data_IF_002295874307
#
_entry.id   IF_002295874307
#
_cell.length_a   1.000
_cell.length_b   1.000
_cell.length_c   1.000
_cell.angle_alpha   90.00
_cell.angle_beta   90.00
_cell.angle_gamma   90.00
#
_symmetry.space_group_name_H-M   'P 1'
#
loop_
_entity.id
_entity.type
_entity.pdbx_description
1 polymer ?
#
# COMPACT_ATOMS: atom_id res chain seq x y z
N UNK A 1 34.82 -15.45 -2.00
CA UNK A 1 33.94 -14.58 -3.47
C UNK A 1 34.22 -13.18 -3.41
N UNK A 2 35.44 -12.24 -3.44
CA UNK A 2 35.73 -11.32 -3.26
C UNK A 2 33.83 -10.67 -3.80
N UNK A 3 33.62 -9.98 -2.93
CA UNK A 3 32.31 -8.51 -3.15
C UNK A 3 33.43 -7.51 -3.84
N UNK A 4 33.21 -7.43 -5.47
CA UNK A 4 34.06 -5.72 -6.23
C UNK A 4 32.58 -4.36 -5.55
N UNK A 5 33.06 -4.31 -4.93
CA UNK A 5 32.78 -2.82 -4.55
C UNK A 5 33.05 -1.90 -5.51
N UNK A 6 32.34 -1.24 -6.82
CA UNK A 6 32.91 -0.29 -7.67
C UNK A 6 32.82 0.31 -6.66
N UNK A 7 34.01 0.81 -6.89
CA UNK A 7 34.14 2.50 -6.07
C UNK A 7 33.82 2.87 -7.61
N UNK A 8 32.29 4.35 -7.29
CA UNK A 8 32.28 4.75 -8.05
C UNK A 8 32.89 6.39 -8.23
N UNK A 9 33.62 6.02 -9.48
CA UNK A 9 35.04 7.24 -9.65
C UNK A 9 33.71 8.73 -9.50
N UNK A 10 34.42 10.10 -9.02
CA UNK A 10 34.54 11.41 -9.41
C UNK A 10 33.90 11.44 -10.20
N UNK A 11 33.94 10.45 -11.70
CA UNK A 11 33.37 10.90 -12.96
C UNK A 11 31.59 10.63 -12.85
N UNK A 12 31.79 9.55 -12.47
CA UNK A 12 30.06 9.31 -12.70
C UNK A 12 28.53 9.98 -11.88
N UNK A 13 29.58 11.10 -11.25
CA UNK A 13 28.88 11.67 -10.12
C UNK A 13 27.80 12.31 -11.23
N UNK A 14 26.10 12.90 -10.78
CA UNK A 14 25.24 13.24 -11.37
C UNK A 14 25.88 15.09 -11.51
N UNK A 15 26.08 15.66 -12.87
CA UNK A 15 26.20 17.03 -12.71
C UNK A 15 24.61 17.92 -12.09
N UNK A 16 24.84 18.99 -11.40
CA UNK A 16 23.45 19.48 -10.91
C UNK A 16 22.14 19.82 -12.55
N UNK A 17 23.26 20.60 -13.13
CA UNK A 17 22.43 20.25 -14.82
C UNK A 17 21.70 19.16 -15.11
N UNK A 18 22.07 18.30 -14.68
CA UNK A 18 21.57 16.86 -14.83
C UNK A 18 20.67 16.66 -13.87
N UNK A 19 20.72 16.65 -13.15
CA UNK A 19 19.67 16.54 -11.59
C UNK A 19 18.54 17.66 -11.91
N UNK A 20 19.19 18.70 -12.33
CA UNK A 20 17.64 19.37 -12.95
C UNK A 20 17.10 19.41 -13.67
N UNK A 21 17.46 18.99 -15.26
CA UNK A 21 16.54 18.34 -16.02
C UNK A 21 15.74 16.51 -15.51
N UNK A 22 16.34 16.19 -15.41
CA UNK A 22 16.02 15.00 -14.63
C UNK A 22 14.55 14.91 -13.63
N UNK A 23 14.77 15.70 -12.72
CA UNK A 23 13.89 16.30 -11.93
C UNK A 23 12.43 16.93 -12.53
N UNK A 24 12.86 17.50 -13.65
CA UNK A 24 12.23 18.14 -14.52
C UNK A 24 11.61 17.29 -14.90
N UNK A 25 12.07 16.16 -15.88
CA UNK A 25 11.16 14.83 -16.50
C UNK A 25 10.26 14.40 -15.36
N UNK A 26 11.04 13.84 -14.28
CA UNK A 26 10.27 13.02 -13.34
C UNK A 26 8.87 14.20 -12.74
N UNK A 27 8.71 15.04 -12.68
CA UNK A 27 7.62 16.42 -12.50
C UNK A 27 6.29 16.29 -13.16
N UNK A 28 7.24 15.82 -15.04
CA UNK A 28 6.30 15.93 -15.70
C UNK A 28 5.60 14.38 -15.64
N UNK A 29 6.70 13.45 -15.89
CA UNK A 29 6.12 12.10 -15.42
C UNK A 29 5.12 11.62 -14.64
N UNK A 30 4.99 12.43 -13.46
CA UNK A 30 3.63 12.05 -12.59
C UNK A 30 2.62 12.83 -12.19
N UNK A 31 3.04 13.96 -13.21
CA UNK A 31 2.28 15.32 -13.16
C UNK A 31 0.53 15.00 -12.92
N UNK A 32 -0.07 14.35 -14.05
CA UNK A 32 -1.07 13.96 -13.77
C UNK A 32 -1.93 12.92 -12.30
N UNK A 33 -0.64 12.31 -11.51
CA UNK A 33 -0.90 12.09 -9.79
C UNK A 33 -0.94 13.18 -8.98
N UNK A 34 -0.01 14.26 -9.27
CA UNK A 34 0.60 15.14 -8.46
C UNK A 34 -1.20 16.08 -8.35
N UNK A 35 -0.90 16.74 -9.64
CA UNK A 35 -2.55 17.49 -9.65
C UNK A 35 -3.57 16.56 -9.22
N UNK A 36 -4.28 15.26 -9.52
CA UNK A 36 -4.91 14.78 -8.51
C UNK A 36 -5.20 14.81 -7.21
N UNK A 37 -3.69 14.28 -6.87
CA UNK A 37 -4.04 14.53 -5.18
C UNK A 37 -3.38 15.64 -4.24
N UNK A 38 -3.58 16.93 -5.49
CA UNK A 38 -2.69 18.08 -4.75
C UNK A 38 -1.46 17.88 -4.25
N UNK A 39 -0.43 17.43 -4.34
CA UNK A 39 0.44 16.99 -3.63
C UNK A 39 1.82 17.30 -4.41
N UNK A 40 2.86 17.78 -3.87
CA UNK A 40 4.37 17.79 -4.33
C UNK A 40 4.70 16.46 -5.06
N UNK A 41 4.64 15.37 -4.75
CA UNK A 41 5.41 13.99 -5.09
C UNK A 41 3.94 13.08 -5.23
N UNK A 42 3.76 12.43 -6.24
CA UNK A 42 2.64 11.29 -6.48
C UNK A 42 3.15 9.54 -6.30
N UNK A 43 3.62 10.12 -4.59
CA UNK A 43 3.97 8.87 -3.79
C UNK A 43 2.76 8.80 -2.32
N UNK A 44 1.66 7.95 -2.75
CA UNK A 44 1.02 7.60 -1.57
C UNK A 44 1.48 6.91 -0.24
N UNK A 45 1.41 6.63 0.66
CA UNK A 45 1.07 5.90 2.30
C UNK A 45 0.10 5.14 1.77
N UNK A 46 0.29 3.71 1.41
CA UNK A 46 -0.95 2.80 1.59
C UNK A 46 -1.88 2.52 3.08
N UNK A 47 -3.00 2.63 2.68
CA UNK A 47 -3.61 2.48 4.17
C UNK A 47 -3.60 0.88 5.12
N UNK A 48 -2.78 1.41 5.94
CA UNK A 48 -2.51 -0.06 6.83
C UNK A 48 -3.48 0.08 8.52
N UNK A 49 -4.09 -1.33 8.23
CA UNK A 49 -4.81 -1.32 9.81
C UNK A 49 -3.93 -1.31 11.17
N UNK A 50 -4.45 -0.55 11.61
CA UNK A 50 -3.67 -0.15 13.09
C UNK A 50 -2.12 0.68 12.68
N UNK A 51 -1.66 1.28 11.98
CA UNK A 51 -0.65 1.85 11.42
C UNK A 51 -0.83 2.84 10.59
N UNK A 52 -1.67 3.55 9.62
CA UNK A 52 -1.72 4.18 9.18
C UNK A 52 -3.18 5.45 10.34
N UNK A 53 -2.14 6.18 10.90
CA UNK A 53 -3.00 6.59 11.87
C UNK A 53 -2.66 8.18 11.89
N UNK A 54 -3.14 9.04 12.85
CA UNK A 54 -2.33 10.22 12.38
C UNK A 54 -1.29 10.92 12.29
N UNK A 55 -0.47 10.09 12.55
CA UNK A 55 1.31 10.34 12.97
C UNK A 55 1.57 10.17 11.72
N UNK A 56 1.41 9.10 11.16
CA UNK A 56 2.16 8.05 9.98
C UNK A 56 1.68 9.15 8.78
N UNK A 57 0.14 9.35 8.72
CA UNK A 57 -0.50 10.37 7.60
C UNK A 57 0.21 11.40 7.69
N UNK A 58 -0.38 12.02 8.36
CA UNK A 58 0.33 13.42 8.26
C UNK A 58 1.69 13.83 8.49
N UNK A 59 2.49 13.27 8.65
CA UNK A 59 4.13 12.78 8.26
C UNK A 59 4.35 12.48 6.76
N UNK A 60 3.39 11.79 6.05
CA UNK A 60 3.63 11.28 4.73
C UNK A 60 2.82 12.71 4.04
N UNK A 61 1.85 13.24 4.30
CA UNK A 61 1.77 14.72 3.87
C UNK A 61 2.36 15.93 3.79
N UNK A 62 2.93 16.19 5.16
CA UNK A 62 3.67 17.42 5.97
C UNK A 62 5.14 17.00 4.55
N UNK A 63 5.36 15.45 4.06
CA UNK A 63 6.80 15.39 3.45
C UNK A 63 6.23 15.31 2.17
N UNK A 64 5.44 15.95 1.80
CA UNK A 64 5.08 16.43 0.20
C UNK A 64 4.25 15.08 -0.65
N UNK A 65 3.89 13.97 0.06
CA UNK A 65 3.09 12.76 -0.26
C UNK A 65 1.95 12.80 0.06
N UNK A 66 1.35 12.14 -0.21
CA UNK A 66 -0.56 12.00 0.54
C UNK A 66 -0.57 10.63 1.45
N UNK A 67 -0.68 11.13 2.48
CA UNK A 67 -1.13 9.81 3.51
C UNK A 67 -2.45 9.84 3.18
N UNK A 68 -2.96 8.36 3.93
CA UNK A 68 -3.76 7.66 3.52
C UNK A 68 -5.13 7.32 5.11
N UNK A 69 -5.76 7.78 6.09
CA UNK A 69 -6.02 6.90 6.94
C UNK A 69 -6.86 5.52 6.74
N UNK A 70 -6.14 4.89 7.94
CA UNK A 70 -6.75 3.42 7.45
C UNK A 70 -7.96 3.31 8.25
N UNK A 71 -9.30 3.69 7.91
CA UNK A 71 -10.54 3.15 8.95
C UNK A 71 -10.59 1.60 9.27
N UNK A 72 -10.29 0.89 8.75
CA UNK A 72 -10.39 -0.83 9.04
C UNK A 72 -11.84 -0.50 9.80
N UNK A 73 -11.79 -1.40 10.43
CA UNK A 73 -12.91 -1.04 11.52
C UNK A 73 -13.33 -0.29 12.71
N UNK A 74 -13.05 1.15 12.26
CA UNK A 74 -13.73 2.22 13.43
C UNK A 74 -15.15 2.63 12.82
N UNK A 75 -15.38 2.73 14.01
CA UNK A 75 -16.88 3.43 14.57
C UNK A 75 -16.35 5.28 13.67
N UNK A 76 -18.06 5.39 13.02
CA UNK A 76 -18.40 6.55 12.85
C UNK A 76 -17.67 8.01 13.59
N UNK A 77 -17.80 7.92 14.84
CA UNK A 77 -17.51 8.31 15.67
C UNK A 77 -15.76 8.72 16.10
N UNK A 78 -15.18 7.32 16.07
CA UNK A 78 -13.61 7.36 16.32
C UNK A 78 -13.00 7.68 14.99
N UNK A 79 -13.34 7.66 13.64
CA UNK A 79 -13.14 8.33 12.42
C UNK A 79 -13.26 10.07 12.27
N UNK A 80 -14.01 10.27 13.17
CA UNK A 80 -14.39 11.97 12.78
C UNK A 80 -13.11 12.50 14.15
N UNK A 81 -12.89 11.49 15.33
CA UNK A 81 -12.11 12.25 16.00
C UNK A 81 -10.34 11.76 15.15
N UNK A 82 -10.15 11.09 14.72
CA UNK A 82 -9.41 10.53 13.86
C UNK A 82 -8.68 11.49 12.74
N UNK A 83 -9.60 11.82 12.02
CA UNK A 83 -10.27 12.89 10.95
C UNK A 83 -9.07 14.20 11.29
N UNK A 84 -10.00 14.57 12.26
CA UNK A 84 -9.97 15.83 13.13
C UNK A 84 -8.15 16.00 13.33
N UNK A 85 -7.51 14.80 14.48
CA UNK A 85 -6.49 14.82 15.06
C UNK A 85 -5.46 14.73 13.79
N UNK A 86 -5.25 14.56 12.91
CA UNK A 86 -5.06 14.54 11.16
C UNK A 86 -4.72 15.81 10.61
N UNK A 87 -5.47 16.16 11.19
CA UNK A 87 -6.10 17.84 10.58
C UNK A 87 -5.40 18.78 11.28
N UNK A 88 -4.82 18.47 12.85
CA UNK A 88 -4.35 19.24 13.67
C UNK A 88 -2.68 18.79 13.78
N UNK A 89 -2.03 18.36 12.47
CA UNK A 89 -0.77 18.17 12.84
C UNK A 89 -0.58 18.50 11.05
N UNK A 90 -1.62 18.51 10.08
CA UNK A 90 -1.03 18.93 8.86
C UNK A 90 -1.99 19.64 8.23
N UNK A 91 -1.59 20.48 7.18
CA UNK A 91 -2.62 21.59 6.77
C UNK A 91 -2.90 21.05 4.76
N UNK A 92 -1.59 19.81 4.91
CA UNK A 92 -1.59 19.10 3.55
C UNK A 92 -2.31 18.09 3.37
N UNK A 93 -2.89 18.02 2.10
CA UNK A 93 -3.76 17.00 1.24
C UNK A 93 -3.73 15.52 1.97
N UNK A 94 -4.52 15.23 2.58
CA UNK A 94 -4.52 13.39 2.98
C UNK A 94 -5.98 12.76 2.33
N UNK A 95 -6.14 11.58 2.21
CA UNK A 95 -7.18 10.65 2.09
C UNK A 95 -7.56 9.66 3.48
N UNK A 96 -8.93 9.26 3.47
CA UNK A 96 -9.35 8.60 4.10
C UNK A 96 -9.53 6.65 3.50
N UNK A 97 -9.40 6.16 3.70
CA UNK A 97 -9.43 4.48 3.51
C UNK A 97 -10.45 3.93 4.30
N UNK A 98 -12.32 3.80 3.45
CA UNK A 98 -13.11 2.59 3.85
C UNK A 98 -13.01 1.52 3.42
N UNK A 99 -13.65 0.82 3.61
CA UNK A 99 -13.45 -1.08 3.83
C UNK A 99 -15.32 -1.00 3.32
N UNK A 100 -15.47 -1.17 2.06
CA UNK A 100 -16.55 -1.27 1.04
C UNK A 100 -17.46 -2.77 1.75
N UNK A 101 -17.18 -3.37 2.12
CA UNK A 101 -17.95 -4.58 3.41
C UNK A 101 -18.27 -3.94 4.88
N UNK A 102 -18.24 -2.34 5.06
CA UNK A 102 -17.95 -1.73 6.50
C UNK A 102 -19.55 -1.67 6.69
N UNK A 103 -20.13 -2.36 7.92
CA UNK A 103 -21.81 -1.94 7.97
C UNK A 103 -22.16 -0.63 8.07
N UNK A 104 -21.55 -0.09 8.10
CA UNK A 104 -21.55 1.49 8.66
C UNK A 104 -21.01 2.41 7.53
N UNK A 105 -20.60 1.84 6.27
CA UNK A 105 -20.21 2.44 5.19
C UNK A 105 -20.58 4.29 4.99
N UNK A 106 -21.95 3.71 4.93
CA UNK A 106 -22.61 4.97 4.61
C UNK A 106 -22.49 6.07 5.67
N UNK A 107 -22.46 5.96 6.79
CA UNK A 107 -22.01 6.87 7.67
C UNK A 107 -20.51 7.33 7.97
N UNK A 108 -19.58 6.49 7.66
CA UNK A 108 -18.40 6.71 7.52
C UNK A 108 -17.91 7.81 6.24
N UNK A 109 -18.91 7.45 4.77
CA UNK A 109 -18.51 8.22 3.87
C UNK A 109 -19.05 9.34 3.99
N UNK A 110 -19.87 9.91 5.03
CA UNK A 110 -21.11 10.88 5.50
C UNK A 110 -19.39 11.73 6.63
N UNK A 111 -19.50 11.16 7.32
CA UNK A 111 -18.53 11.84 8.38
C UNK A 111 -17.13 12.08 7.25
N UNK A 112 -16.69 11.60 6.59
CA UNK A 112 -15.56 11.95 5.81
C UNK A 112 -15.94 13.32 4.97
N UNK A 113 -17.28 13.71 4.46
CA UNK A 113 -17.84 14.37 3.93
C UNK A 113 -17.69 15.36 4.42
N UNK A 114 -18.56 15.44 6.00
CA UNK A 114 -18.72 16.63 6.76
C UNK A 114 -17.30 17.20 7.58
N UNK A 115 -16.45 16.41 7.20
CA UNK A 115 -15.14 16.75 7.70
C UNK A 115 -14.19 17.50 6.25
N UNK A 116 -14.85 17.38 5.41
CA UNK A 116 -14.33 17.79 4.33
C UNK A 116 -12.61 16.95 3.83
N UNK A 117 -12.86 15.87 3.55
CA UNK A 117 -12.15 14.76 3.18
C UNK A 117 -12.41 14.96 1.15
N UNK A 118 -10.84 15.58 0.94
CA UNK A 118 -11.13 15.66 -0.32
C UNK A 118 -11.27 14.49 -1.26
N UNK A 119 -10.48 13.06 -0.42
CA UNK A 119 -10.30 11.98 -1.41
C UNK A 119 -10.52 10.83 -0.59
N UNK A 120 -11.74 10.11 -1.03
CA UNK A 120 -11.96 9.08 -0.06
C UNK A 120 -11.22 7.70 -1.14
N UNK A 121 -10.98 6.54 -0.06
CA UNK A 121 -10.46 5.39 -1.27
C UNK A 121 -11.29 4.38 -0.70
N UNK A 122 -11.70 3.52 -1.50
CA UNK A 122 -12.46 2.47 -1.60
C UNK A 122 -11.73 0.97 -1.93
N UNK A 123 -11.88 0.56 -0.49
CA UNK A 123 -11.04 -1.01 -0.82
C UNK A 123 -11.85 -2.37 -0.30
N UNK A 124 -11.68 -3.21 -0.21
CA UNK A 124 -11.87 -4.65 0.59
C UNK A 124 -13.33 -5.41 -0.48
N UNK A 125 -13.08 -4.81 -1.64
CA UNK A 125 -14.34 -5.97 -2.87
C UNK A 125 -14.80 -4.39 -3.86
N UNK A 126 -15.59 -4.85 -4.49
CA UNK A 126 -16.03 -4.04 -5.77
C UNK A 126 -17.35 -2.77 -4.58
N UNK A 127 -16.99 -1.75 -5.01
CA UNK A 127 -17.58 -0.82 -4.20
C UNK A 127 -19.06 -0.21 -4.55
N UNK A 128 -20.21 -0.09 -3.68
CA UNK A 128 -21.46 0.02 -4.08
C UNK A 128 -21.68 1.32 -4.62
N UNK A 129 -22.36 1.17 -5.92
CA UNK A 129 -22.38 2.54 -6.98
C UNK A 129 -23.41 3.66 -6.14
N UNK A 130 -23.97 3.61 -5.38
CA UNK A 130 -24.73 4.41 -4.36
C UNK A 130 -23.21 5.02 -3.69
N UNK A 131 -22.70 4.61 -2.67
CA UNK A 131 -21.54 4.84 -2.16
C UNK A 131 -20.67 5.99 -3.02
N UNK A 132 -20.05 5.64 -4.46
CA UNK A 132 -19.34 6.27 -5.01
C UNK A 132 -20.10 7.53 -5.75
N UNK A 133 -21.41 7.57 -5.64
CA UNK A 133 -22.69 8.44 -5.87
C UNK A 133 -22.33 9.64 -4.82
N UNK A 134 -22.54 8.76 -3.72
CA UNK A 134 -22.55 9.83 -2.63
C UNK A 134 -21.56 10.72 -2.09
N UNK A 135 -20.23 10.25 -2.23
CA UNK A 135 -18.99 10.77 -2.64
C UNK A 135 -18.54 11.93 -3.36
N UNK A 136 -18.85 11.79 -5.03
CA UNK A 136 -18.72 12.39 -6.03
C UNK A 136 -20.02 14.07 -5.58
N UNK A 137 -21.60 13.42 -5.36
CA UNK A 137 -22.35 14.77 -4.86
C UNK A 137 -21.65 15.37 -3.60
N UNK A 138 -21.15 14.83 -2.57
CA UNK A 138 -20.41 15.36 -1.30
C UNK A 138 -19.23 16.46 -1.41
N UNK A 139 -18.62 16.42 -3.13
CA UNK A 139 -17.62 16.98 -3.67
C UNK A 139 -15.83 16.63 -3.26
N UNK A 140 -16.10 14.94 -2.79
CA UNK A 140 -14.67 14.45 -2.88
C UNK A 140 -14.76 13.14 -4.37
N UNK A 141 -13.09 12.91 -4.02
CA UNK A 141 -12.66 12.11 -5.14
C UNK A 141 -12.66 11.07 -4.44
N UNK A 142 -13.28 9.81 -5.37
CA UNK A 142 -13.05 8.54 -5.25
C UNK A 142 -12.14 7.76 -5.70
N UNK A 143 -11.28 7.12 -4.94
CA UNK A 143 -9.86 6.24 -5.24
C UNK A 143 -10.35 4.60 -5.06
N UNK A 144 -10.44 3.47 -6.11
CA UNK A 144 -10.67 2.43 -5.98
C UNK A 144 -9.45 1.38 -6.00
N UNK A 145 -9.39 0.32 -5.62
CA UNK A 145 -8.41 -0.68 -5.90
C UNK A 145 -9.43 -1.71 -6.98
N UNK A 146 -8.67 -1.91 -8.43
CA UNK A 146 -8.38 -3.11 -9.65
C UNK A 146 -7.44 -4.33 -9.36
N UNK A 147 -7.72 -5.45 -9.27
CA UNK A 147 -7.22 -6.64 -9.62
C UNK A 147 -7.15 -7.26 -11.19
N UNK A 148 -8.09 -6.35 -11.71
CA UNK A 148 -7.73 -6.89 -13.31
C UNK A 148 -8.32 -5.85 -14.53
N UNK A 149 -8.10 -5.48 -14.99
CA UNK A 149 -8.18 -4.81 -16.58
C UNK A 149 -10.13 -4.65 -16.41
N UNK A 150 -10.97 -5.68 -16.53
CA UNK A 150 -12.41 -5.93 -16.69
C UNK A 150 -12.79 -4.73 -15.34
N UNK A 151 -12.79 -5.33 -14.23
CA UNK A 151 -12.70 -4.58 -13.28
C UNK A 151 -12.16 -3.15 -13.16
N UNK A 152 -11.15 -2.81 -13.47
CA UNK A 152 -11.05 -1.36 -13.75
C UNK A 152 -11.81 -0.71 -14.79
N UNK A 153 -11.99 -1.26 -16.09
CA UNK A 153 -13.03 -0.17 -16.89
C UNK A 153 -14.56 -0.45 -16.30
N UNK A 154 -14.85 -1.46 -15.12
CA UNK A 154 -16.21 -0.98 -14.87
C UNK A 154 -16.39 0.26 -13.48
N UNK A 155 -15.27 -0.46 -13.12
CA UNK A 155 -14.83 0.99 -11.68
C UNK A 155 -14.70 2.39 -12.20
N UNK A 156 -13.83 2.68 -13.64
CA UNK A 156 -14.34 3.86 -14.51
C UNK A 156 -15.64 4.48 -14.72
N UNK A 157 -16.35 3.15 -15.64
CA UNK A 157 -17.76 3.44 -16.04
C UNK A 157 -18.51 4.34 -14.80
N UNK A 158 -18.76 3.76 -13.70
CA UNK A 158 -18.77 4.00 -12.48
C UNK A 158 -19.02 4.82 -11.61
N UNK A 159 -17.70 5.36 -12.23
CA UNK A 159 -17.36 7.52 -12.11
C UNK A 159 -16.65 7.78 -10.75
N UNK A 160 -15.76 6.74 -10.58
CA UNK A 160 -14.12 6.47 -9.94
C UNK A 160 -13.30 7.39 -10.77
N UNK A 161 -12.53 8.61 -9.55
CA UNK A 161 -12.03 9.60 -10.05
C UNK A 161 -10.46 8.78 -10.52
N UNK A 162 -10.01 7.68 -9.67
CA UNK A 162 -8.81 7.05 -9.63
C UNK A 162 -8.87 5.84 -9.58
N UNK A 163 -7.49 4.54 -9.93
CA UNK A 163 -7.33 3.82 -9.55
C UNK A 163 -5.95 3.22 -8.52
N UNK A 164 -5.85 2.53 -8.12
CA UNK A 164 -4.70 1.60 -7.61
C UNK A 164 -4.75 0.05 -8.16
N UNK A 165 -3.86 -0.33 -8.70
CA UNK A 165 -3.60 -1.58 -9.07
C UNK A 165 -2.63 -2.46 -7.79
N UNK A 166 -2.84 -2.91 -7.41
CA UNK A 166 -1.82 -4.07 -6.38
C UNK A 166 -1.54 -4.85 -7.01
N UNK A 167 0.18 -5.55 -6.50
CA UNK A 167 0.48 -6.59 -7.33
C UNK A 167 0.56 -7.49 -6.07
N UNK A 168 0.71 -8.81 -6.31
CA UNK A 168 0.64 -9.70 -5.39
C UNK A 168 2.54 -9.92 -4.34
N UNK A 169 2.67 -8.50 -4.67
CA UNK A 169 4.08 -8.62 -4.35
C UNK A 169 4.15 -7.88 -2.36
N UNK A 170 2.87 -7.17 -2.65
CA UNK A 170 2.13 -6.38 -1.16
C UNK A 170 2.08 -7.25 -0.29
N UNK A 171 1.88 -6.84 0.92
CA UNK A 171 2.02 -7.00 2.20
C UNK A 171 0.10 -6.91 2.77
N UNK A 172 0.10 -7.75 3.23
CA UNK A 172 -1.03 -7.76 3.69
C UNK A 172 -2.48 -8.60 2.58
N UNK A 173 -3.62 -8.14 2.53
CA UNK A 173 -4.33 -9.35 1.68
C UNK A 173 -3.84 -8.60 0.18
N UNK A 174 -3.62 -10.06 -0.55
CA UNK A 174 -3.15 -10.25 -1.99
C UNK A 174 -3.63 -10.61 -3.08
N UNK A 175 -3.77 -10.04 -4.32
CA UNK A 175 -4.22 -10.69 -5.54
C UNK A 175 -3.44 -11.74 -5.72
N UNK A 176 -3.34 -12.41 -6.42
CA UNK A 176 -2.64 -13.38 -7.21
C UNK A 176 -1.74 -13.10 -8.18
N UNK A 177 -1.21 -11.80 -8.67
CA UNK A 177 -0.98 -11.25 -10.19
C UNK A 177 0.23 -10.42 -9.71
N UNK A 178 0.88 -10.33 -10.28
CA UNK A 178 2.04 -9.39 -10.06
C UNK A 178 1.98 -8.32 -10.52
N UNK A 179 2.99 -6.85 -9.35
CA UNK A 179 2.46 -5.81 -10.46
C UNK A 179 3.06 -6.31 -11.77
N UNK A 180 3.66 -6.21 -12.21
CA UNK A 180 4.70 -5.99 -13.14
C UNK A 180 3.48 -6.77 -14.52
N UNK A 181 2.68 -7.49 -14.17
CA UNK A 181 1.90 -8.35 -15.17
C UNK A 181 0.23 -7.27 -15.04
N UNK A 182 0.12 -6.88 -13.83
CA UNK A 182 -1.17 -5.72 -13.93
C UNK A 182 -1.01 -4.57 -14.35
N UNK A 183 0.36 -3.99 -14.57
CA UNK A 183 0.85 -3.06 -15.20
C UNK A 183 0.45 -2.58 -16.58
N UNK A 184 1.30 -3.92 -17.63
CA UNK A 184 1.19 -4.17 -18.75
C UNK A 184 -0.66 -4.17 -19.15
N UNK A 185 -1.02 -4.84 -18.57
CA UNK A 185 -2.44 -5.26 -18.55
C UNK A 185 -3.41 -3.98 -18.71
N UNK A 186 -3.24 -3.13 -17.62
CA UNK A 186 -4.22 -2.01 -17.33
C UNK A 186 -3.82 -0.51 -17.52
N UNK A 187 -2.63 -0.29 -17.68
CA UNK A 187 -1.77 1.16 -17.93
C UNK A 187 -2.24 1.29 -19.28
N UNK A 188 -2.07 0.48 -20.22
CA UNK A 188 -2.14 0.90 -22.00
C UNK A 188 -3.54 1.00 -21.91
N UNK A 189 -4.76 0.97 -21.27
CA UNK A 189 -5.79 0.27 -21.59
C UNK A 189 -6.74 1.72 -20.57
N UNK A 190 -6.29 2.02 -19.36
CA UNK A 190 -7.20 3.18 -18.41
C UNK A 190 -6.22 4.45 -18.32
N UNK A 191 -6.58 5.42 -19.29
CA UNK A 191 -6.05 6.58 -19.32
C UNK A 191 -6.90 7.62 -19.67
N UNK A 192 -8.09 7.58 -18.64
CA UNK A 192 -8.97 8.92 -18.54
C UNK A 192 -9.12 8.54 -17.47
N UNK A 193 -8.44 7.77 -16.11
CA UNK A 193 -8.22 8.66 -15.09
C UNK A 193 -6.79 8.03 -14.32
N UNK A 194 -6.45 8.65 -13.32
CA UNK A 194 -4.58 8.42 -12.68
C UNK A 194 -4.81 6.74 -12.37
N UNK A 195 -3.81 6.28 -12.65
CA UNK A 195 -3.88 5.06 -11.76
C UNK A 195 -2.20 5.02 -11.34
N UNK A 196 -2.43 4.91 -9.63
CA UNK A 196 -1.80 4.34 -9.41
C UNK A 196 -1.25 3.11 -8.83
N UNK A 197 0.20 2.93 -8.99
CA UNK A 197 1.13 1.19 -8.77
C UNK A 197 1.30 1.34 -7.38
N UNK A 198 1.07 -0.06 -6.69
CA UNK A 198 0.94 -0.49 -5.35
C UNK A 198 1.64 -2.02 -5.36
N UNK A 199 2.17 -2.24 -4.16
CA UNK A 199 3.01 -3.91 -4.16
C UNK A 199 4.22 -4.09 -4.67
N UNK A 200 5.65 -4.45 -3.96
CA UNK A 200 6.77 -4.22 -4.14
C UNK A 200 7.70 -3.11 -4.66
N UNK A 201 7.11 -1.97 -3.86
CA UNK A 201 7.70 -0.79 -4.50
C UNK A 201 8.28 -0.49 -2.96
N UNK A 202 9.79 -0.07 -3.63
CA UNK A 202 11.01 -0.07 -2.01
C UNK A 202 12.01 1.15 -2.37
N UNK A 203 12.06 1.22 -3.74
CA UNK A 203 12.96 2.20 -4.77
C UNK A 203 12.19 3.43 -5.82
N UNK A 204 12.82 4.42 -5.55
CA UNK A 204 12.88 5.64 -6.43
C UNK A 204 12.77 4.86 -8.32
N UNK A 205 13.65 4.23 -8.38
CA UNK A 205 13.83 3.68 -9.73
C UNK A 205 12.75 2.69 -10.09
N UNK A 206 12.36 1.98 -9.52
CA UNK A 206 11.33 1.24 -9.87
C UNK A 206 10.56 1.69 -9.91
N UNK A 207 9.45 2.93 -8.94
CA UNK A 207 8.36 3.57 -9.42
C UNK A 207 8.75 4.73 -10.74
N UNK A 208 10.09 4.87 -11.26
CA UNK A 208 10.48 5.37 -12.69
C UNK A 208 9.95 4.64 -13.96
N UNK A 209 10.16 3.38 -13.54
CA UNK A 209 9.73 2.21 -14.51
C UNK A 209 8.53 2.27 -14.41
N UNK A 210 8.03 2.39 -13.98
CA UNK A 210 6.04 2.53 -13.90
C UNK A 210 5.37 3.70 -14.07
N UNK A 211 6.21 4.75 -13.74
CA UNK A 211 5.92 5.94 -14.33
C UNK A 211 5.95 6.12 -16.09
N UNK A 212 7.03 5.70 -16.87
CA UNK A 212 7.87 5.53 -17.79
C UNK A 212 6.46 4.71 -18.85
N UNK A 213 5.72 3.82 -18.13
CA UNK A 213 4.84 2.85 -18.33
C UNK A 213 3.19 3.28 -18.46
N UNK A 214 3.33 4.34 -18.16
CA UNK A 214 2.26 5.61 -17.75
C UNK A 214 1.47 5.58 -16.78
N UNK A 215 1.86 4.86 -15.66
CA UNK A 215 1.18 4.93 -14.26
C UNK A 215 1.23 6.69 -13.97
N UNK A 216 0.11 6.95 -12.70
CA UNK A 216 0.45 8.43 -12.32
C UNK A 216 0.99 8.44 -10.85
N UNK A 217 1.54 7.33 -10.26
CA UNK A 217 2.39 7.43 -8.91
C UNK A 217 2.47 6.11 -8.66
N UNK A 218 2.90 6.53 -6.94
CA UNK A 218 3.13 4.83 -6.15
C UNK A 218 2.67 4.81 -4.93
N UNK A 219 2.00 3.71 -4.56
CA UNK A 219 1.89 3.27 -3.34
C UNK A 219 2.62 2.85 -2.55
N UNK A 220 3.15 2.78 -1.29
CA UNK A 220 4.17 2.40 -0.57
C UNK A 220 3.47 2.08 0.73
N UNK A 221 2.99 0.85 1.33
CA UNK A 221 3.32 0.51 2.55
C UNK A 221 4.46 -0.07 3.68
N UNK A 222 4.82 -1.36 3.37
CA UNK A 222 5.49 -1.69 4.32
C UNK A 222 6.96 -0.50 4.55
N UNK A 223 7.51 0.15 3.11
CA UNK A 223 9.07 1.21 3.85
C UNK A 223 7.91 2.58 4.89
N UNK A 224 6.84 2.67 4.84
CA UNK A 224 6.28 3.82 5.75
C UNK A 224 5.75 3.01 7.05
N UNK A 225 5.46 1.80 7.04
CA UNK A 225 4.89 0.90 8.65
C UNK A 225 6.50 1.13 9.42
N UNK A 226 7.47 0.84 8.58
CA UNK A 226 8.60 0.85 9.18
C UNK A 226 9.30 2.26 9.99
N UNK A 227 9.08 3.08 9.15
CA UNK A 227 9.24 4.55 9.68
C UNK A 227 8.79 5.04 11.04
N UNK A 228 9.82 5.97 11.73
CA UNK A 228 9.94 6.42 12.83
C UNK A 228 8.37 6.97 13.39
N UNK A 229 7.57 7.41 12.51
CA UNK A 229 6.26 8.18 12.82
C UNK A 229 5.55 7.48 13.01
N UNK A 230 5.69 6.21 12.76
CA UNK A 230 4.64 4.96 12.67
C UNK A 230 4.52 4.47 13.93
N UNK A 231 3.21 4.42 14.51
CA UNK A 231 3.01 3.80 15.82
C UNK A 231 3.13 2.37 16.03
N UNK A 232 3.65 1.50 15.00
CA UNK A 232 4.27 0.54 15.40
C UNK A 232 5.11 0.11 16.37
N UNK A 233 5.13 -0.80 16.83
CA UNK A 233 5.88 -1.27 18.09
C UNK A 233 7.12 -1.60 17.39
N UNK A 234 8.34 -1.40 18.55
CA UNK A 234 10.04 -1.66 18.05
C UNK A 234 9.96 -2.66 17.52
N UNK A 235 9.48 -4.10 17.79
CA UNK A 235 10.20 -5.10 17.91
C UNK A 235 9.09 -5.23 16.15
N UNK A 236 7.54 -4.78 15.97
CA UNK A 236 7.56 -4.90 14.58
C UNK A 236 8.65 -4.13 13.81
N UNK A 237 8.82 -3.01 13.51
CA UNK A 237 9.75 -2.86 13.04
C UNK A 237 11.07 -2.85 13.23
N UNK A 238 11.96 -3.33 14.05
CA UNK A 238 13.07 -4.37 13.96
C UNK A 238 13.10 -5.48 13.02
N UNK A 239 11.61 -6.37 12.97
CA UNK A 239 11.49 -7.25 12.05
C UNK A 239 11.33 -7.04 10.58
N UNK A 240 11.23 -5.98 10.35
CA UNK A 240 11.26 -5.51 8.84
C UNK A 240 12.70 -5.30 8.33
N UNK A 241 13.33 -5.11 9.35
CA UNK A 241 14.79 -4.44 9.13
C UNK A 241 15.68 -5.49 9.17
N UNK A 242 15.41 -6.53 9.83
CA UNK A 242 15.67 -7.87 9.49
C UNK A 242 15.58 -9.04 8.22
N UNK A 243 13.94 -8.55 8.24
CA UNK A 243 13.93 -9.51 6.78
C UNK A 243 14.25 -9.20 5.59
N UNK A 244 14.35 -10.40 5.31
CA UNK A 244 14.93 -10.23 3.42
C UNK A 244 13.41 -10.09 2.53
N UNK A 245 13.27 -10.22 1.35
CA UNK A 245 12.15 -10.08 0.51
C UNK A 245 11.82 -11.64 0.45
N UNK A 246 12.53 -12.64 0.46
CA UNK A 246 11.70 -13.99 0.30
C UNK A 246 11.07 -14.54 1.97
N UNK A 247 11.33 -13.48 2.89
CA UNK A 247 10.98 -14.05 4.69
C UNK A 247 9.34 -13.40 4.43
N UNK A 248 8.77 -12.21 3.22
CA UNK A 248 7.58 -12.05 3.32
C UNK A 248 6.46 -12.71 2.40
N UNK A 249 5.86 -14.26 3.17
CA UNK A 249 5.54 -15.08 2.43
C UNK A 249 3.98 -15.00 2.72
N UNK A 250 2.85 -15.99 1.78
CA UNK A 250 1.53 -15.61 1.98
C UNK A 250 0.92 -16.81 2.17
N UNK A 251 0.31 -16.63 3.10
CA UNK A 251 -0.90 -17.75 3.89
C UNK A 251 -1.18 -19.03 2.88
N UNK A 252 -1.12 -20.00 3.34
CA UNK A 252 -1.57 -21.28 2.94
C UNK A 252 -2.91 -21.59 2.89
N UNK A 253 -3.32 -22.01 2.44
CA UNK A 253 -5.17 -22.37 1.72
C UNK A 253 -4.73 -24.03 1.81
N UNK A 254 -5.23 -24.80 2.90
CA UNK A 254 -5.05 -26.67 2.87
C UNK A 254 -5.70 -27.22 2.40
N UNK A 255 -6.90 -27.06 1.67
CA UNK A 255 -8.47 -27.60 1.26
C UNK A 255 -9.47 -26.24 0.26
N UNK A 256 -9.58 -26.58 -0.44
CA UNK A 256 -10.08 -25.19 -0.95
C UNK A 256 -11.73 -25.58 -0.89
N UNK A 257 -12.43 -26.39 0.13
CA UNK A 257 -13.87 -26.09 0.88
C UNK A 257 -13.71 -25.10 1.94
N UNK A 258 -12.31 -24.63 2.47
CA UNK A 258 -12.21 -23.03 3.36
C UNK A 258 -11.18 -22.38 2.51
N UNK A 259 -11.79 -21.72 1.76
CA UNK A 259 -10.72 -20.59 1.32
C UNK A 259 -10.21 -19.51 2.54
N UNK A 260 -9.15 -19.10 2.46
CA UNK A 260 -8.23 -18.55 3.32
C UNK A 260 -7.47 -17.46 2.28
N UNK A 261 -8.12 -16.37 2.84
CA UNK A 261 -8.00 -14.59 1.87
C UNK A 261 -5.95 -14.66 2.04
N UNK A 262 -5.74 -14.84 1.11
CA UNK A 262 -4.67 -14.85 0.78
C UNK A 262 -3.61 -13.52 1.57
N UNK A 263 -2.67 -13.84 2.49
CA UNK A 263 -2.46 -12.56 3.39
C UNK A 263 -0.88 -12.91 3.50
N UNK A 264 -0.13 -11.96 2.72
CA UNK A 264 1.17 -11.90 2.82
C UNK A 264 1.99 -11.37 4.35
N UNK A 265 2.67 -11.90 4.79
CA UNK A 265 3.15 -11.43 5.74
C UNK A 265 4.75 -11.75 6.21
N UNK A 266 5.62 -11.39 7.40
CA UNK A 266 6.89 -12.16 7.56
C UNK A 266 6.39 -13.44 8.21
N UNK A 267 6.99 -14.81 7.56
CA UNK A 267 6.76 -15.76 8.27
C UNK A 267 7.70 -16.01 9.70
N UNK A 268 5.98 -16.72 10.39
CA UNK A 268 6.92 -16.91 11.75
C UNK A 268 5.86 -17.84 12.47
N UNK A 269 6.52 -18.12 14.13
CA UNK A 269 5.61 -19.41 15.27
C UNK A 269 4.07 -19.18 14.71
N UNK A 270 3.08 -18.19 14.38
CA UNK A 270 1.81 -17.88 14.45
C UNK A 270 1.25 -18.66 13.28
N UNK A 271 1.91 -18.27 11.87
CA UNK A 271 1.49 -18.92 10.48
C UNK A 271 2.30 -20.50 10.61
N UNK A 272 2.99 -20.70 11.19
CA UNK A 272 3.12 -22.01 10.93
C UNK A 272 1.97 -23.11 11.68
N UNK A 273 1.58 -22.28 12.87
CA UNK A 273 0.18 -22.42 13.34
C UNK A 273 -0.91 -22.74 13.07
N UNK A 274 -1.05 -21.64 12.14
CA UNK A 274 -2.17 -21.24 11.11
C UNK A 274 -2.71 -22.83 10.16
N UNK A 275 -0.84 -22.99 9.64
CA UNK A 275 -1.27 -24.28 8.87
C UNK A 275 -1.62 -25.54 9.48
N UNK A 276 -0.80 -25.66 10.93
CA UNK A 276 -1.09 -26.72 11.71
C UNK A 276 -2.72 -26.71 12.30
N UNK A 277 -3.43 -25.94 12.41
CA UNK A 277 -4.91 -25.34 12.84
C UNK A 277 -5.45 -26.01 11.65
N UNK A 278 -5.30 -25.34 10.33
CA UNK A 278 -6.55 -25.57 9.27
C UNK A 278 -6.46 -27.19 9.20
N UNK A 279 -5.01 -27.87 9.31
CA UNK A 279 -4.97 -29.30 9.57
C UNK A 279 -5.53 -30.13 10.41
N UNK A 280 -5.64 -29.66 11.40
CA UNK A 280 -6.61 -30.13 12.74
C UNK A 280 -8.09 -30.30 12.27
N UNK A 281 -8.50 -28.55 12.12
CA UNK A 281 -10.17 -28.49 11.85
C UNK A 281 -10.25 -29.07 9.94
N UNK A 282 -9.86 -29.65 9.42
CA UNK A 282 -9.84 -30.62 8.41
C UNK A 282 -10.49 -32.03 9.23
N UNK A 283 -9.07 -32.08 9.53
CA UNK A 283 -9.47 -33.46 9.81
C UNK A 283 -10.50 -33.94 11.15
N UNK A 284 -11.29 -32.89 11.95
CA UNK A 284 -12.12 -33.03 12.54
C UNK A 284 -13.38 -32.54 11.85
N UNK A 285 -13.64 -32.26 10.64
CA UNK A 285 -14.81 -32.04 9.97
C UNK A 285 -14.79 -33.26 9.08
N UNK A 286 -13.52 -33.90 8.52
CA UNK A 286 -14.14 -35.13 7.92
C UNK A 286 -13.91 -36.32 8.90
N UNK A 287 -13.53 -36.10 9.96
CA UNK A 287 -14.69 -37.00 11.25
C UNK A 287 -16.03 -36.33 11.43
N UNK A 288 -16.56 -35.52 10.51
CA UNK A 288 -17.75 -35.38 10.85
C UNK A 288 -18.32 -34.22 12.22
N UNK A 289 -17.06 -34.37 12.86
CA UNK A 289 -17.23 -33.74 14.33
C UNK A 289 -17.67 -32.11 14.53
N UNK A 290 -17.60 -31.38 12.61
CA UNK A 290 -17.87 -30.02 12.44
C UNK A 290 -18.51 -30.16 11.02
N UNK A 291 -19.46 -28.96 11.34
CA UNK A 291 -20.29 -28.53 9.87
C UNK A 291 -19.09 -28.16 9.24
N UNK A 292 -19.52 -27.64 8.08
CA UNK A 292 -18.83 -27.19 6.70
C UNK A 292 -18.26 -25.59 7.31
N UNK A 293 -19.52 -24.72 8.04
CA UNK A 293 -19.66 -23.43 8.38
C UNK A 293 -18.79 -23.13 9.82
N UNK A 294 -19.04 -24.06 10.71
CA UNK A 294 -18.20 -24.05 11.66
C UNK A 294 -16.76 -24.19 11.79
N UNK A 295 -16.60 -25.40 10.36
CA UNK A 295 -15.20 -25.44 10.05
C UNK A 295 -14.13 -24.05 9.23
N UNK A 296 -15.24 -23.60 8.80
CA UNK A 296 -14.95 -22.20 8.10
C UNK A 296 -14.54 -20.91 9.25
N UNK A 297 -15.38 -20.75 9.87
CA UNK A 297 -15.48 -19.72 10.93
C UNK A 297 -14.26 -20.12 12.15
N UNK A 298 -14.20 -21.17 12.21
CA UNK A 298 -12.95 -21.68 12.95
C UNK A 298 -11.81 -20.96 12.37
N UNK A 299 -11.62 -21.36 11.00
CA UNK A 299 -10.17 -21.14 10.23
C UNK A 299 -9.89 -19.68 9.70
N UNK A 300 -10.89 -18.80 10.12
CA UNK A 300 -10.98 -17.55 10.07
C UNK A 300 -11.06 -17.18 10.94
N UNK A 301 -10.90 -17.06 12.27
CA UNK A 301 -11.24 -16.90 13.57
C UNK A 301 -10.06 -16.99 14.14
N UNK A 302 -8.69 -17.94 13.51
CA UNK A 302 -7.58 -18.07 13.85
C UNK A 302 -6.47 -16.39 13.67
N UNK A 303 -6.89 -15.51 12.90
CA UNK A 303 -6.05 -14.71 12.85
C UNK A 303 -7.12 -13.21 13.56
N UNK A 304 -7.78 -13.72 14.14
CA UNK A 304 -8.70 -12.48 14.89
C UNK A 304 -7.60 -11.29 15.88
N UNK A 305 -7.52 -10.49 15.25
CA UNK A 305 -6.98 -9.12 16.15
C UNK A 305 -5.17 -9.65 16.31
N UNK A 306 -4.49 -10.79 15.40
CA UNK A 306 -3.46 -11.16 15.48
C UNK A 306 -2.55 -9.85 14.43
N UNK A 307 -3.34 -9.02 13.87
CA UNK A 307 -2.23 -7.82 13.27
C UNK A 307 -2.10 -6.62 14.40
N UNK A 308 -3.18 -6.51 15.16
CA UNK A 308 -3.14 -5.37 16.15
C UNK A 308 -2.02 -6.00 17.26
N UNK A 309 -2.30 -7.31 17.65
CA UNK A 309 -1.44 -7.98 18.35
C UNK A 309 0.41 -7.71 17.92
N UNK A 310 0.31 -7.79 16.85
CA UNK A 310 2.30 -7.52 15.99
C UNK A 310 1.91 -6.41 15.82
N UNK A 311 1.22 -5.68 15.79
CA UNK A 311 1.35 -3.73 15.14
C UNK A 311 1.69 -3.44 16.67
N UNK A 312 0.71 -3.58 17.63
CA UNK A 312 0.54 -2.24 18.64
C UNK A 312 0.98 -2.92 20.07
N UNK A 313 1.27 -4.52 20.53
CA UNK A 313 1.58 -5.37 21.27
C UNK A 313 2.96 -5.57 21.39
N UNK A 314 3.36 -5.70 20.13
CA UNK A 314 4.53 -6.47 19.57
C UNK A 314 4.80 -7.70 19.76
N UNK A 315 3.99 -8.45 19.72
CA UNK A 315 3.79 -9.95 19.46
C UNK A 315 4.32 -10.49 18.35
N UNK A 316 5.46 -10.07 17.52
CA UNK A 316 6.16 -10.61 16.66
C UNK A 316 5.95 -11.71 16.07
N UNK A 317 5.89 -13.22 16.92
CA UNK A 317 6.23 -14.69 17.07
C UNK A 317 4.59 -14.78 16.90
N UNK A 318 3.73 -14.85 17.27
CA UNK A 318 2.39 -15.04 17.45
C UNK A 318 0.98 -14.05 16.73
N UNK A 319 1.62 -12.76 16.13
CA UNK A 319 0.86 -11.88 15.56
C UNK A 319 1.20 -11.67 13.78
N UNK A 320 -0.05 -11.18 13.45
CA UNK A 320 0.56 -11.09 12.02
C UNK A 320 1.06 -10.10 11.35
N UNK A 321 2.73 -10.18 11.37
CA UNK A 321 3.66 -9.31 10.52
C UNK A 321 3.73 -8.88 9.48
N UNK A 322 2.05 -8.43 8.60
CA UNK A 322 2.17 -7.70 7.69
C UNK A 322 3.04 -7.18 6.56
N UNK A 323 3.82 -7.37 5.53
CA UNK A 323 4.79 -6.97 5.32
C UNK A 323 5.14 -7.67 3.54
N UNK A 324 4.94 -6.12 2.76
CA UNK A 324 5.76 -6.60 1.33
C UNK A 324 6.91 -7.02 0.61
N UNK A 325 7.20 -7.80 -0.21
CA UNK A 325 8.33 -8.20 -0.43
C UNK A 325 9.39 -7.48 -0.33
N UNK A 326 8.91 -5.90 -0.65
CA UNK A 326 9.49 -4.99 -0.52
C UNK A 326 10.79 -4.29 0.81
N UNK A 327 10.08 -5.31 2.01
CA UNK A 327 10.77 -5.33 3.28
C UNK A 327 12.43 -5.81 3.25
N UNK A 328 12.47 -6.50 1.96
CA UNK A 328 14.23 -6.75 2.10
C UNK A 328 14.82 -5.08 1.57
N UNK A 329 14.58 -4.03 1.38
CA UNK A 329 14.89 -2.94 1.09
C UNK A 329 14.83 -1.88 2.25
N UNK A 330 14.20 -2.73 3.58
CA UNK A 330 13.98 -1.68 4.64
C UNK A 330 15.30 -2.01 5.68
N UNK A 331 16.09 -0.97 5.21
CA UNK A 331 17.63 -1.46 6.27
C UNK A 331 17.80 -0.88 7.27
N UNK A 332 16.85 0.20 7.67
CA UNK A 332 16.78 0.76 8.85
C UNK A 332 15.67 1.62 9.15
N UNK A 333 15.11 1.69 10.21
CA UNK A 333 14.17 2.77 10.46
C UNK A 333 14.85 4.27 10.37
N UNK A 334 13.75 4.82 9.44
CA UNK A 334 14.03 6.08 8.87
C UNK A 334 12.68 7.26 9.30
N UNK A 335 12.96 8.81 9.33
CA UNK A 335 11.77 9.52 9.36
C UNK A 335 11.24 9.34 8.33
N UNK A 336 9.68 9.66 7.85
CA UNK A 336 9.35 9.66 6.78
C UNK A 336 9.37 10.43 5.56
N UNK A 337 9.94 11.85 5.96
CA UNK A 337 10.60 12.45 5.14
C UNK A 337 12.09 12.13 4.59
N UNK A 338 12.60 11.31 5.41
CA UNK A 338 14.12 11.01 4.40
C UNK A 338 13.95 10.00 3.70
N UNK A 339 12.53 9.11 3.81
CA UNK A 339 12.18 7.87 3.03
C UNK A 339 11.57 8.31 1.70
N UNK A 340 10.81 9.62 1.51
CA UNK A 340 10.50 9.96 0.58
C UNK A 340 11.50 10.84 -0.23
N UNK A 341 12.42 11.47 0.55
CA UNK A 341 13.87 12.46 -0.17
C UNK A 341 14.70 11.01 -0.96
N UNK A 342 14.95 9.81 -0.34
CA UNK A 342 15.49 9.10 -0.78
C UNK A 342 14.81 8.36 -2.18
N UNK A 343 13.50 8.09 -2.08
CA UNK A 343 12.46 7.69 -3.19
C UNK A 343 13.03 9.00 -4.13
N UNK A 344 12.51 9.98 -4.29
CA UNK A 344 12.71 11.21 -5.26
C UNK A 344 14.26 11.41 -5.57
N UNK A 345 15.12 11.27 -5.16
CA UNK A 345 16.35 11.16 -5.56
C UNK A 345 16.94 9.79 -6.41
N UNK A 346 16.76 8.88 -5.49
CA UNK A 346 16.50 7.67 -6.23
C UNK A 346 16.03 7.77 -7.99
N UNK A 347 14.74 8.30 -8.00
CA UNK A 347 13.81 8.47 -9.44
C UNK A 347 14.90 9.06 -10.08
N UNK A 348 15.15 10.23 -9.19
CA UNK A 348 16.03 11.65 -10.07
C UNK A 348 17.43 10.55 -10.63
N UNK A 349 18.41 9.72 -10.19
CA UNK A 349 19.30 9.56 -10.54
C UNK A 349 19.32 8.30 -11.63
N UNK A 350 18.10 7.93 -11.28
CA UNK A 350 17.94 7.01 -12.11
C UNK A 350 17.32 7.47 -13.95
N UNK A 351 16.87 8.68 -13.73
CA UNK A 351 16.34 9.18 -15.17
C UNK A 351 18.07 9.94 -15.31
N UNK A 352 18.40 10.23 -15.01
CA UNK A 352 20.00 10.68 -15.14
C UNK A 352 21.03 9.39 -16.09
N UNK A 353 20.88 8.30 -15.43
CA UNK A 353 21.35 7.13 -16.02
C UNK A 353 20.74 6.87 -17.49
N UNK A 354 19.69 6.94 -17.42
CA UNK A 354 18.87 6.70 -18.66
C UNK A 354 19.33 7.47 -19.88
N UNK A 355 19.30 9.06 -19.37
CA UNK A 355 19.84 9.63 -20.71
C UNK A 355 21.11 10.06 -21.02
N UNK A 356 22.14 9.59 -19.72
CA UNK A 356 23.37 9.40 -20.41
C UNK A 356 23.66 8.51 -21.46
N UNK A 357 22.82 7.45 -21.15
CA UNK A 357 22.92 5.92 -21.81
C UNK A 357 22.31 6.25 -23.09
N UNK A 358 21.27 6.97 -23.33
CA UNK A 358 20.68 7.50 -25.04
C UNK A 358 21.41 8.24 -25.71
N UNK A 359 22.12 9.47 -24.58
CA UNK A 359 23.40 10.37 -25.58
C UNK A 359 24.91 9.46 -25.88
N UNK A 360 25.08 8.41 -25.18
CA UNK A 360 26.20 7.57 -25.61
C UNK A 360 25.77 6.49 -26.66
N UNK A 361 24.65 6.12 -27.42
CA UNK A 361 24.53 5.55 -27.86
C UNK A 361 23.81 6.39 -29.56
N UNK A 362 23.61 7.37 -29.18
CA UNK A 362 23.55 8.40 -30.23
C UNK A 362 24.93 9.10 -30.84
#
# INVERSE_FOLDING_TARGET
MSEQNQVVTPSDAPTDAELQRARKRLDALWRRGTEFLGTQYAILGGAMSWVSERNLVSAISNAGGFGVIACGAMEPARLAEEIQATRALTDRPFGVNLITMHPQLNELVQVCLDAGVGHIVLAGGIPPGAAIKAIKEGGAKVIAFSPALVLAKRLVKMGVDALVIEGAEAGGHVGPVSLTVLAQEILPHIQSVPVFVAGGLGRGDALVSYLEQGASGGQLGTRFAAAEESIAHEKFKKAFVRAAARDAVTSVQLDERFPVIPVRALGNEGGRQFVSHQADVIRRFQAGELTREAAQLEIEHFWAGALRRAVIDGDVEQGSVMAGQSVGMVTSVQPVAQIIEDLVEQATVALVRQQRRMDADG
#
